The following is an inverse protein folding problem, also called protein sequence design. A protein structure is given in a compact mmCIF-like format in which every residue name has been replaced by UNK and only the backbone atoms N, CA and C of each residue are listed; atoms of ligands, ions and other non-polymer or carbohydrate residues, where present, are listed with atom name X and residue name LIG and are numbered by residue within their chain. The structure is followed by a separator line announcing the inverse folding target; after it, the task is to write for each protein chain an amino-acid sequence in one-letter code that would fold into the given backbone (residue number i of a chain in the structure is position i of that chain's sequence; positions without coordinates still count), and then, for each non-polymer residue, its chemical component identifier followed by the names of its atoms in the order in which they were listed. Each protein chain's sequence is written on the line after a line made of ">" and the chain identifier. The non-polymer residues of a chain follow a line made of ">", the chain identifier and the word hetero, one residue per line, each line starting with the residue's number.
data_IF_928492884592
#
_entry.id   IF_928492884592
#
_cell.length_a   1.000
_cell.length_b   1.000
_cell.length_c   1.000
_cell.angle_alpha   90.00
_cell.angle_beta   90.00
_cell.angle_gamma   90.00
#
_symmetry.space_group_name_H-M   'P 1'
#
loop_
_entity.id
_entity.type
_entity.pdbx_description
1 polymer ?
#
# COMPACT_ATOMS: atom_id res chain seq x y z
N UNK A 1 -39.34 -14.32 46.45
CA UNK A 1 -39.03 -14.85 45.18
C UNK A 1 -39.66 -13.82 44.43
N UNK A 2 -38.58 -13.51 43.41
CA UNK A 2 -38.85 -12.53 42.14
C UNK A 2 -38.51 -13.20 40.66
N UNK A 3 -40.00 -12.92 39.89
CA UNK A 3 -40.44 -13.26 38.46
C UNK A 3 -39.59 -12.05 38.01
N UNK A 4 -38.05 -12.53 37.19
CA UNK A 4 -38.01 -11.20 36.10
C UNK A 4 -38.08 -12.24 34.73
N UNK A 5 -38.85 -11.54 33.88
CA UNK A 5 -39.85 -11.50 33.17
C UNK A 5 -38.33 -11.17 31.86
N UNK A 6 -38.34 -12.10 31.20
CA UNK A 6 -37.48 -11.94 29.90
C UNK A 6 -38.00 -11.14 29.12
N UNK A 7 -38.18 -10.11 28.60
CA UNK A 7 -38.24 -9.23 27.68
C UNK A 7 -37.01 -9.32 26.22
N UNK A 8 -37.61 -10.15 25.16
CA UNK A 8 -36.99 -10.60 24.12
C UNK A 8 -36.87 -9.40 23.29
N UNK A 9 -36.53 -8.23 23.39
CA UNK A 9 -36.55 -7.44 22.50
C UNK A 9 -35.88 -7.83 20.89
N UNK A 10 -36.57 -8.59 20.03
CA UNK A 10 -36.77 -9.21 18.83
C UNK A 10 -36.83 -7.32 17.60
N UNK A 11 -36.17 -7.04 17.58
CA UNK A 11 -35.82 -5.83 17.06
C UNK A 11 -35.47 -6.33 15.78
N UNK A 12 -37.11 -6.08 14.19
CA UNK A 12 -37.18 -6.43 13.26
C UNK A 12 -35.99 -5.48 12.51
N UNK A 13 -34.96 -5.25 12.40
CA UNK A 13 -34.13 -4.45 11.50
C UNK A 13 -34.71 -5.52 9.89
N UNK A 14 -35.89 -4.90 9.65
CA UNK A 14 -35.93 -5.21 8.17
C UNK A 14 -34.51 -4.37 7.65
N UNK A 15 -34.18 -4.79 6.53
CA UNK A 15 -33.09 -4.14 5.59
C UNK A 15 -34.12 -2.81 4.93
N UNK A 16 -34.06 -1.67 5.16
CA UNK A 16 -34.65 -1.15 4.04
C UNK A 16 -33.93 -0.71 3.20
N UNK A 17 -34.18 -1.33 2.16
CA UNK A 17 -33.88 -1.03 0.70
C UNK A 17 -34.51 -0.07 0.22
N UNK A 18 -33.22 0.58 0.43
CA UNK A 18 -33.10 1.98 -0.58
C UNK A 18 -33.90 1.81 -1.65
N UNK A 19 -34.72 1.79 -2.27
CA UNK A 19 -35.32 2.42 -3.57
C UNK A 19 -34.34 3.38 -4.10
N UNK A 20 -33.96 3.30 -5.44
CA UNK A 20 -32.80 4.23 -5.79
C UNK A 20 -33.29 5.58 -5.95
N UNK A 21 -33.20 6.58 -4.78
CA UNK A 21 -33.24 7.87 -4.85
C UNK A 21 -32.33 8.61 -5.81
N UNK A 22 -31.61 7.81 -6.63
CA UNK A 22 -30.67 8.13 -7.92
C UNK A 22 -31.22 8.36 -9.26
N UNK A 23 -30.74 10.45 -9.61
CA UNK A 23 -31.14 10.66 -10.83
C UNK A 23 -30.50 9.51 -11.75
N UNK A 24 -31.44 9.45 -12.81
CA UNK A 24 -31.14 8.96 -14.19
C UNK A 24 -29.74 9.32 -14.73
N UNK A 25 -29.17 10.81 -14.49
CA UNK A 25 -27.87 10.74 -15.24
C UNK A 25 -26.45 10.57 -14.57
N UNK A 26 -26.83 9.98 -13.22
CA UNK A 26 -25.79 9.50 -11.66
C UNK A 26 -25.84 7.94 -12.07
N UNK A 27 -26.86 7.42 -12.66
CA UNK A 27 -26.37 6.31 -12.99
C UNK A 27 -25.99 6.17 -14.05
N UNK A 28 -25.88 6.49 -15.12
CA UNK A 28 -25.50 6.75 -16.52
C UNK A 28 -23.90 7.10 -16.51
N UNK A 29 -23.71 7.80 -15.52
CA UNK A 29 -22.43 8.42 -15.00
C UNK A 29 -21.02 7.14 -14.66
N UNK A 30 -21.73 6.34 -13.10
CA UNK A 30 -21.67 5.53 -13.00
C UNK A 30 -21.32 3.92 -13.93
N UNK A 31 -22.28 4.00 -14.43
CA UNK A 31 -22.07 2.99 -15.63
C UNK A 31 -21.17 3.24 -16.34
N UNK A 32 -20.72 4.58 -17.10
CA UNK A 32 -19.30 4.84 -17.89
C UNK A 32 -17.76 4.58 -16.89
N UNK A 33 -18.07 4.94 -15.66
CA UNK A 33 -16.70 5.01 -14.75
C UNK A 33 -17.10 3.38 -14.45
N UNK A 34 -17.57 2.29 -14.11
CA UNK A 34 -17.38 1.04 -14.22
C UNK A 34 -16.71 0.00 -15.59
N UNK A 35 -17.29 0.95 -16.58
CA UNK A 35 -16.57 0.48 -17.78
C UNK A 35 -15.49 0.63 -17.45
N UNK A 36 -14.47 1.48 -17.23
CA UNK A 36 -13.30 2.11 -17.39
C UNK A 36 -13.02 1.60 -16.43
N UNK A 37 -13.00 0.51 -14.97
CA UNK A 37 -12.66 -0.22 -13.93
C UNK A 37 -11.09 -0.47 -14.45
N UNK A 38 -10.54 0.05 -13.78
CA UNK A 38 -8.96 -1.30 -13.92
C UNK A 38 -8.73 -2.05 -12.90
N UNK A 39 -8.08 -3.11 -13.57
CA UNK A 39 -7.64 -4.00 -12.90
C UNK A 39 -6.86 -4.12 -11.49
N UNK A 40 -6.71 -4.63 -10.37
CA UNK A 40 -5.90 -5.07 -9.56
C UNK A 40 -4.59 -4.69 -9.06
N UNK A 41 -4.61 -5.42 -10.31
CA UNK A 41 -2.74 -5.42 -10.92
C UNK A 41 -2.12 -3.72 -11.17
N UNK A 42 -2.72 -3.40 -12.21
CA UNK A 42 -2.85 -2.43 -12.86
C UNK A 42 -2.63 -1.73 -12.02
N UNK A 43 -3.64 -1.03 -10.72
CA UNK A 43 -3.45 -0.32 -9.33
C UNK A 43 -2.23 -0.62 -8.73
N UNK A 44 -2.13 -2.17 -8.76
CA UNK A 44 -0.44 -2.42 -7.97
C UNK A 44 0.79 -1.78 -8.51
N UNK A 45 0.84 -1.86 -9.96
CA UNK A 45 1.72 -1.49 -10.54
C UNK A 45 1.77 -0.20 -10.49
N UNK A 46 0.87 0.60 -10.36
CA UNK A 46 0.89 2.08 -10.61
C UNK A 46 0.84 2.50 -8.86
N UNK A 47 1.45 1.49 -8.22
CA UNK A 47 1.64 2.22 -6.98
C UNK A 47 0.60 2.70 -5.95
N UNK A 48 -0.91 2.55 -6.41
CA UNK A 48 -2.28 3.08 -5.93
C UNK A 48 -2.76 1.77 -4.62
N UNK A 49 -2.81 0.45 -5.18
CA UNK A 49 -2.95 0.04 -4.37
C UNK A 49 -1.99 -0.54 -3.00
N UNK A 50 -1.54 -0.10 -1.94
CA UNK A 50 -0.47 -0.90 -1.49
C UNK A 50 -0.64 -2.11 -0.89
N UNK A 51 0.09 -3.61 -1.34
CA UNK A 51 -0.06 -4.78 -0.22
C UNK A 51 0.18 -4.35 1.12
N UNK A 52 -0.18 -4.60 1.81
CA UNK A 52 0.28 -4.73 3.25
C UNK A 52 1.70 -5.14 3.78
N UNK A 53 2.00 -6.35 3.35
CA UNK A 53 3.03 -6.70 3.10
C UNK A 53 4.83 -5.56 2.39
N UNK A 54 4.66 -4.16 2.19
CA UNK A 54 5.23 -3.03 1.59
C UNK A 54 6.34 -2.80 2.55
N UNK A 55 5.22 -2.47 4.25
CA UNK A 55 5.98 -2.10 5.25
C UNK A 55 7.07 -3.03 5.56
N UNK A 56 6.78 -4.46 5.63
CA UNK A 56 7.50 -5.69 5.99
C UNK A 56 8.71 -5.26 5.12
N UNK A 57 8.56 -5.44 3.59
CA UNK A 57 9.45 -5.63 2.82
C UNK A 57 10.77 -4.31 2.26
N UNK A 58 9.69 -2.89 2.78
CA UNK A 58 10.83 -1.84 3.45
C UNK A 58 11.70 -1.88 4.17
N UNK A 59 11.26 -2.30 5.23
CA UNK A 59 12.09 -2.55 6.64
C UNK A 59 13.07 -3.54 6.27
N UNK A 60 12.88 -4.23 5.54
CA UNK A 60 14.15 -5.23 5.18
C UNK A 60 15.21 -4.58 4.18
N UNK A 61 14.85 -3.82 3.41
CA UNK A 61 15.55 -3.29 2.23
C UNK A 61 16.24 -2.35 3.18
N UNK A 62 15.81 -1.87 4.37
CA UNK A 62 16.35 -0.31 4.90
C UNK A 62 17.49 -0.95 5.72
N UNK A 63 17.43 -2.30 6.46
CA UNK A 63 18.16 -3.10 7.12
C UNK A 63 19.29 -3.27 6.02
N UNK A 64 19.24 -3.90 5.33
CA UNK A 64 20.33 -4.79 4.44
C UNK A 64 21.07 -3.29 3.31
N UNK A 65 20.34 -2.17 3.65
CA UNK A 65 20.48 -1.01 2.63
C UNK A 65 21.81 -0.62 3.43
N UNK A 66 21.66 -0.34 5.18
CA UNK A 66 22.67 0.11 6.37
C UNK A 66 23.46 -0.86 6.24
N UNK A 67 23.67 -2.09 6.25
CA UNK A 67 24.62 -3.07 6.41
C UNK A 67 25.58 -3.02 5.27
N UNK A 68 25.08 -2.75 3.55
CA UNK A 68 25.78 -2.33 2.57
C UNK A 68 26.40 -1.25 2.52
N UNK A 69 25.58 -0.48 3.74
CA UNK A 69 26.79 1.36 3.35
C UNK A 69 27.77 1.51 4.26
N UNK A 70 27.19 0.51 5.89
CA UNK A 70 28.38 0.30 6.41
C UNK A 70 29.70 -0.72 5.92
N UNK A 71 29.25 -1.64 5.29
CA UNK A 71 30.76 -2.38 4.50
C UNK A 71 31.35 -1.58 3.26
N UNK A 72 30.97 -0.19 2.92
CA UNK A 72 31.47 0.91 1.93
C UNK A 72 32.87 1.40 2.05
N UNK A 73 33.57 0.42 1.07
CA UNK A 73 35.25 0.68 0.77
C UNK A 73 35.34 1.74 1.03
N UNK A 74 36.93 2.30 1.03
CA UNK A 74 37.32 3.61 1.15
C UNK A 74 37.67 3.87 -0.70
N UNK A 75 37.81 5.06 -0.97
CA UNK A 75 38.65 5.55 -2.32
C UNK A 75 40.10 4.69 -2.52
N UNK A 76 40.89 4.69 -1.14
CA UNK A 76 41.86 4.46 -1.51
C UNK A 76 41.96 2.51 -1.89
N UNK A 77 40.81 1.87 -1.31
CA UNK A 77 40.80 0.60 -1.86
C UNK A 77 40.43 0.23 -3.27
N UNK A 78 39.47 0.98 -3.79
CA UNK A 78 38.85 1.32 -5.06
C UNK A 78 39.65 1.71 -5.70
N UNK A 79 41.03 2.55 -5.63
CA UNK A 79 42.25 2.65 -6.46
C UNK A 79 43.09 1.26 -6.59
N UNK A 80 43.02 0.77 -5.17
CA UNK A 80 43.97 -0.58 -5.19
C UNK A 80 43.71 -1.60 -6.21
N UNK A 81 42.01 -1.83 -6.05
CA UNK A 81 41.45 -2.87 -6.93
C UNK A 81 41.75 -2.34 -8.10
N UNK A 82 41.93 -1.27 -8.81
CA UNK A 82 42.15 -0.81 -9.96
C UNK A 82 40.70 -0.51 -10.37
N UNK A 83 39.16 0.11 -9.66
CA UNK A 83 38.05 0.07 -9.55
C UNK A 83 38.03 1.80 -10.31
N UNK A 84 38.66 2.40 -9.19
CA UNK A 84 39.18 3.73 -9.32
C UNK A 84 40.80 4.55 -9.77
N UNK A 85 40.16 5.44 -10.67
CA UNK A 85 41.60 5.95 -10.92
C UNK A 85 42.00 7.14 -10.01
N UNK A 86 43.54 7.50 -9.29
CA UNK A 86 43.96 7.95 -8.74
C UNK A 86 43.62 9.30 -9.09
N UNK A 87 43.06 10.19 -10.23
CA UNK A 87 43.00 11.60 -10.63
C UNK A 87 41.82 11.63 -10.56
N UNK A 88 40.55 10.49 -10.12
CA UNK A 88 39.19 10.52 -9.56
C UNK A 88 38.97 10.37 -8.50
N UNK A 89 39.83 9.97 -7.90
CA UNK A 89 40.10 10.08 -6.15
C UNK A 89 39.44 11.35 -5.43
N UNK A 90 38.53 11.35 -4.67
CA UNK A 90 38.31 12.81 -4.03
C UNK A 90 39.11 12.97 -3.20
N UNK A 91 39.69 14.06 -3.40
CA UNK A 91 40.19 14.78 -2.71
C UNK A 91 39.98 15.70 -1.36
N UNK A 92 40.00 14.63 -0.49
CA UNK A 92 39.63 15.30 0.68
C UNK A 92 40.97 16.15 1.38
#
# INVERSE_FOLDING_TARGET
>A
MATITSETTTGQHQPVRRSSTLDKSTIDEIEKRLGRRPDKHELQDRNILKAAKEKLQRSQLEDKLDQKLQQRPKPEELVKDGILQEDEAPKV
#
